data_IF_799040178662
#
_entry.id   IF_799040178662
#
_cell.length_a   1.000
_cell.length_b   1.000
_cell.length_c   1.000
_cell.angle_alpha   90.00
_cell.angle_beta   90.00
_cell.angle_gamma   90.00
#
_symmetry.space_group_name_H-M   'P 1'
#
loop_
_entity.id
_entity.type
_entity.pdbx_description
1 polymer ?
#
# COMPACT_ATOMS: atom_id res chain seq x y z
N UNK A 1 -23.06 48.37 -38.91
CA UNK A 1 -21.88 48.42 -39.81
C UNK A 1 -20.83 47.52 -38.93
N UNK A 2 -20.48 46.25 -39.53
CA UNK A 2 -19.30 45.67 -38.62
C UNK A 2 -17.82 46.04 -39.89
N UNK A 3 -16.68 46.15 -39.63
CA UNK A 3 -15.86 45.12 -38.41
C UNK A 3 -14.92 45.22 -37.74
N UNK A 4 -14.01 44.49 -37.25
CA UNK A 4 -12.63 44.49 -36.69
C UNK A 4 -12.01 45.35 -35.60
N UNK A 5 -10.84 45.26 -34.72
CA UNK A 5 -10.42 44.25 -35.15
C UNK A 5 -9.57 44.47 -33.86
N UNK A 6 -8.55 43.08 -33.65
CA UNK A 6 -7.92 42.46 -32.84
C UNK A 6 -6.14 43.25 -32.75
N UNK A 7 -5.44 42.84 -31.68
CA UNK A 7 -4.25 42.02 -31.50
C UNK A 7 -4.38 41.17 -30.06
N UNK A 8 -4.27 39.90 -29.82
CA UNK A 8 -2.78 39.50 -29.73
C UNK A 8 -1.95 39.96 -29.08
N UNK A 9 -0.97 39.56 -27.85
CA UNK A 9 -0.71 38.27 -27.86
C UNK A 9 0.05 38.37 -26.53
N UNK A 10 0.19 37.55 -25.07
CA UNK A 10 1.12 36.31 -24.64
C UNK A 10 0.72 36.15 -23.17
N UNK A 11 0.82 34.87 -22.66
CA UNK A 11 1.52 33.81 -22.66
C UNK A 11 1.29 32.72 -22.55
N UNK A 12 1.44 31.98 -23.72
CA UNK A 12 1.21 30.40 -24.03
C UNK A 12 2.31 29.71 -24.54
N UNK A 13 3.25 29.57 -24.24
CA UNK A 13 4.54 28.96 -24.93
C UNK A 13 5.37 28.24 -23.63
N UNK A 14 5.45 27.05 -22.85
CA UNK A 14 6.01 26.78 -22.60
C UNK A 14 6.14 25.01 -22.10
N UNK A 15 5.68 24.42 -22.59
CA UNK A 15 5.18 22.70 -22.59
C UNK A 15 4.57 21.97 -23.75
N UNK A 16 4.94 22.54 -24.91
CA UNK A 16 4.87 21.69 -26.05
C UNK A 16 5.71 21.64 -27.21
N UNK A 17 6.97 21.12 -26.72
CA UNK A 17 8.43 20.62 -27.88
C UNK A 17 8.88 19.75 -27.00
N UNK A 18 8.39 18.50 -26.98
CA UNK A 18 9.23 17.32 -27.24
C UNK A 18 8.20 16.05 -27.80
N UNK A 19 7.36 15.64 -28.59
CA UNK A 19 6.70 15.12 -28.61
C UNK A 19 6.84 15.20 -30.27
N UNK A 20 8.02 14.52 -31.30
CA UNK A 20 7.89 13.68 -32.64
C UNK A 20 9.50 13.53 -32.86
N UNK A 21 10.04 12.44 -32.56
CA UNK A 21 11.02 12.12 -33.33
C UNK A 21 11.81 10.64 -32.31
N UNK A 22 11.66 9.59 -32.59
CA UNK A 22 12.20 8.37 -32.18
C UNK A 22 13.72 7.83 -31.91
N UNK A 23 13.78 8.32 -30.85
CA UNK A 23 15.35 7.82 -30.27
C UNK A 23 15.24 7.69 -28.40
N UNK A 24 15.72 6.74 -28.32
CA UNK A 24 15.63 6.26 -26.93
C UNK A 24 16.33 7.65 -26.25
N UNK A 25 15.36 8.23 -25.50
CA UNK A 25 16.07 9.05 -24.06
C UNK A 25 15.34 8.90 -22.87
N UNK A 26 15.75 7.80 -22.30
CA UNK A 26 15.93 7.61 -20.96
C UNK A 26 16.47 8.95 -20.48
N UNK A 27 15.84 9.76 -19.88
CA UNK A 27 16.61 11.10 -18.62
C UNK A 27 16.63 10.04 -17.76
N UNK A 28 17.89 9.41 -17.54
CA UNK A 28 18.70 8.70 -16.61
C UNK A 28 18.09 9.76 -15.10
N UNK A 29 16.77 9.01 -14.52
CA UNK A 29 16.54 9.09 -13.60
C UNK A 29 17.57 8.53 -12.72
N UNK A 30 18.32 9.18 -11.63
CA UNK A 30 19.30 8.77 -11.08
C UNK A 30 18.87 7.51 -10.21
N UNK A 31 19.71 6.62 -10.05
CA UNK A 31 19.84 4.74 -9.86
C UNK A 31 19.40 5.28 -8.24
N UNK A 32 17.84 4.79 -8.28
CA UNK A 32 16.79 4.12 -7.08
C UNK A 32 17.16 2.89 -6.33
N UNK A 33 18.69 2.96 -6.37
CA UNK A 33 18.72 1.05 -6.16
C UNK A 33 17.73 0.29 -4.79
N UNK A 34 17.43 1.24 -3.85
CA UNK A 34 16.49 0.96 -2.87
C UNK A 34 14.99 0.33 -3.90
N UNK A 35 14.87 1.48 -4.70
CA UNK A 35 13.13 1.25 -5.27
C UNK A 35 13.50 -0.35 -6.10
N UNK A 36 14.83 -0.13 -6.58
CA UNK A 36 15.21 -1.38 -7.49
C UNK A 36 15.25 -2.94 -6.94
N UNK A 37 15.34 -3.03 -5.63
CA UNK A 37 15.94 -4.01 -5.06
C UNK A 37 14.08 -3.88 -4.30
N UNK A 38 13.37 -3.12 -4.47
CA UNK A 38 11.98 -3.82 -3.91
C UNK A 38 11.55 -4.46 -4.99
N UNK A 39 10.99 -3.72 -5.81
CA UNK A 39 10.70 -4.24 -7.54
C UNK A 39 11.59 -5.31 -7.90
N UNK A 40 12.71 -5.87 -7.39
CA UNK A 40 13.46 -7.17 -7.27
C UNK A 40 12.47 -8.55 -6.58
N UNK A 41 12.51 -7.67 -5.63
CA UNK A 41 11.71 -8.72 -4.49
C UNK A 41 10.23 -9.03 -5.07
N UNK A 42 9.02 -8.23 -5.05
CA UNK A 42 8.30 -7.90 -5.74
C UNK A 42 8.31 -9.25 -6.80
N UNK A 43 8.58 -9.08 -7.77
CA UNK A 43 9.14 -9.38 -9.17
C UNK A 43 9.09 -11.47 -8.50
N UNK A 44 10.03 -11.43 -7.48
CA UNK A 44 10.40 -12.90 -6.85
C UNK A 44 8.99 -13.36 -6.50
N UNK A 45 8.53 -12.54 -6.23
CA UNK A 45 7.22 -13.07 -4.95
C UNK A 45 6.22 -13.38 -5.91
N UNK A 46 5.98 -12.44 -6.93
CA UNK A 46 5.06 -12.52 -7.57
C UNK A 46 5.18 -13.72 -8.87
N UNK A 47 6.33 -14.29 -9.24
CA UNK A 47 6.17 -15.13 -9.80
C UNK A 47 5.73 -16.40 -9.35
N UNK A 48 5.71 -16.95 -7.90
CA UNK A 48 5.02 -18.05 -7.19
C UNK A 48 3.68 -17.82 -7.43
N UNK A 49 3.07 -16.54 -6.38
CA UNK A 49 2.01 -16.09 -6.54
C UNK A 49 1.15 -16.45 -8.40
N UNK A 50 1.65 -15.86 -9.42
CA UNK A 50 1.26 -15.55 -10.59
C UNK A 50 1.11 -17.11 -11.17
N UNK A 51 2.12 -17.89 -11.11
CA UNK A 51 2.06 -19.16 -11.29
C UNK A 51 1.07 -19.87 -10.94
N UNK A 52 0.76 -19.97 -9.55
CA UNK A 52 -0.57 -20.12 -8.75
C UNK A 52 -1.88 -20.00 -9.06
N UNK A 53 -2.26 -18.84 -9.60
CA UNK A 53 -3.34 -17.83 -9.98
C UNK A 53 -3.64 -18.24 -11.19
N UNK A 54 -2.71 -18.89 -12.34
CA UNK A 54 -2.79 -19.00 -13.70
C UNK A 54 -2.41 -20.16 -14.21
N UNK A 55 -1.94 -21.25 -12.89
CA UNK A 55 -1.77 -22.40 -13.45
C UNK A 55 -0.70 -23.10 -14.36
N UNK A 56 0.04 -21.96 -14.59
CA UNK A 56 1.75 -22.26 -15.57
C UNK A 56 2.47 -20.80 -14.76
N UNK A 57 4.15 -20.91 -14.85
CA UNK A 57 4.56 -20.58 -14.16
C UNK A 57 4.77 -19.17 -16.14
N UNK A 58 4.61 -18.43 -15.25
CA UNK A 58 5.07 -16.60 -16.61
C UNK A 58 6.56 -16.59 -16.73
N UNK A 59 6.85 -16.26 -17.50
CA UNK A 59 8.43 -16.13 -18.31
C UNK A 59 8.70 -14.64 -17.32
N UNK A 60 9.74 -14.63 -16.50
CA UNK A 60 10.03 -12.98 -15.94
C UNK A 60 10.31 -12.28 -16.97
N UNK A 61 10.35 -12.07 -17.62
CA UNK A 61 10.60 -11.14 -19.03
C UNK A 61 9.06 -10.81 -19.87
N UNK A 62 7.75 -10.97 -19.19
CA UNK A 62 6.88 -11.02 -19.43
C UNK A 62 5.69 -10.81 -18.59
N UNK A 63 6.49 -9.90 -17.28
CA UNK A 63 5.66 -9.44 -16.39
C UNK A 63 6.77 -8.87 -15.45
N UNK A 64 5.90 -7.80 -15.02
CA UNK A 64 6.58 -6.96 -13.92
C UNK A 64 6.03 -6.99 -12.31
N UNK A 65 6.49 -6.48 -11.13
CA UNK A 65 5.56 -6.07 -9.99
C UNK A 65 6.35 -5.12 -9.24
N UNK A 66 5.32 -4.81 -8.20
CA UNK A 66 6.35 -4.01 -6.92
C UNK A 66 5.15 -4.17 -6.06
N UNK A 67 5.92 -3.69 -4.84
CA UNK A 67 5.30 -4.14 -3.53
C UNK A 67 4.29 -2.73 -3.50
N UNK A 68 3.36 -2.56 -2.31
CA UNK A 68 2.55 -1.64 -2.27
C UNK A 68 1.70 -2.18 -0.85
N UNK A 69 2.06 -1.45 0.33
CA UNK A 69 1.09 -1.45 1.67
C UNK A 69 -0.04 -0.43 1.18
N UNK A 70 -1.34 -1.26 0.65
CA UNK A 70 -2.87 -0.86 0.48
C UNK A 70 -3.38 -0.54 2.08
N UNK A 71 -2.95 -1.38 3.24
CA UNK A 71 -3.78 -0.98 4.15
C UNK A 71 -2.69 -0.60 5.39
N UNK A 72 -1.90 0.09 4.72
CA UNK A 72 -0.69 0.49 6.21
C UNK A 72 -0.72 -0.23 7.29
N UNK A 73 -0.86 -1.60 7.07
CA UNK A 73 -0.10 -2.35 8.57
C UNK A 73 1.62 -2.58 8.15
N UNK A 74 2.12 -2.69 7.14
CA UNK A 74 3.79 -2.98 7.17
C UNK A 74 4.27 -4.07 6.32
N UNK A 75 2.79 -4.50 5.98
CA UNK A 75 2.96 -5.54 5.40
C UNK A 75 2.73 -5.66 3.51
N UNK A 76 3.43 -6.23 2.46
CA UNK A 76 3.57 -5.80 1.24
C UNK A 76 2.49 -6.50 0.60
N UNK A 77 1.25 -5.75 -0.27
CA UNK A 77 0.26 -6.40 -1.21
C UNK A 77 1.40 -6.28 -2.41
N UNK A 78 1.07 -7.44 -3.45
CA UNK A 78 2.12 -7.49 -4.51
C UNK A 78 1.32 -7.30 -5.48
N UNK A 79 1.04 -5.83 -6.27
CA UNK A 79 0.90 -5.72 -7.61
C UNK A 79 1.52 -6.57 -8.81
N UNK A 80 0.96 -7.14 -9.70
CA UNK A 80 1.67 -7.71 -11.01
C UNK A 80 0.78 -7.39 -11.91
N UNK A 81 1.78 -7.24 -13.38
CA UNK A 81 0.90 -6.66 -14.48
C UNK A 81 2.22 -7.86 -15.12
N UNK A 82 1.08 -8.59 -16.19
CA UNK A 82 1.56 -9.73 -17.49
C UNK A 82 1.23 -8.97 -18.75
N UNK A 83 2.17 -8.47 -19.23
CA UNK A 83 1.90 -8.24 -20.48
C UNK A 83 1.72 -9.46 -21.67
N UNK A 84 0.40 -9.17 -22.40
CA UNK A 84 0.25 -10.19 -23.76
C UNK A 84 -0.98 -9.09 -24.28
N UNK A 85 -0.06 -9.18 -25.72
CA UNK A 85 -1.32 -8.27 -26.93
C UNK A 85 -3.03 -8.96 -26.80
N UNK A 86 -2.70 -10.41 -26.81
CA UNK A 86 -3.86 -10.95 -26.51
C UNK A 86 -4.74 -10.87 -25.79
N UNK A 87 -4.01 -10.07 -24.79
CA UNK A 87 -4.80 -10.47 -23.38
C UNK A 87 -6.36 -10.17 -22.85
N UNK A 88 -7.12 -11.39 -22.11
CA UNK A 88 -8.47 -11.54 -22.27
C UNK A 88 -8.49 -10.73 -20.47
N UNK A 89 -7.56 -11.23 -19.69
CA UNK A 89 -7.94 -10.55 -18.48
C UNK A 89 -7.64 -12.17 -17.51
N UNK A 90 -8.17 -13.37 -17.99
CA UNK A 90 -7.83 -14.43 -16.95
C UNK A 90 -6.23 -15.18 -16.95
N UNK A 91 -5.44 -14.84 -17.96
CA UNK A 91 -3.97 -15.39 -17.24
C UNK A 91 -2.92 -14.70 -17.73
N UNK A 92 -3.53 -13.36 -18.11
CA UNK A 92 -2.58 -11.93 -18.19
C UNK A 92 -3.31 -10.67 -17.82
N UNK A 93 -2.50 -9.14 -17.89
CA UNK A 93 -3.06 -8.07 -17.62
C UNK A 93 -2.73 -8.08 -16.10
N UNK A 94 -3.66 -7.20 -15.03
CA UNK A 94 -3.40 -7.12 -13.79
C UNK A 94 -3.43 -7.76 -12.93
N UNK A 95 -3.20 -8.39 -11.94
CA UNK A 95 -3.19 -8.86 -10.96
C UNK A 95 -2.98 -8.40 -9.69
N UNK A 96 -3.42 -8.23 -8.13
CA UNK A 96 -3.44 -7.52 -7.03
C UNK A 96 -3.46 -8.69 -5.92
N UNK A 97 -2.37 -9.28 -4.94
CA UNK A 97 -2.55 -10.24 -3.80
C UNK A 97 -2.43 -9.33 -2.87
N UNK A 98 -3.48 -9.60 -2.34
CA UNK A 98 -3.81 -9.56 -0.55
C UNK A 98 -3.05 -10.17 0.28
N UNK A 99 -2.26 -10.33 1.23
CA UNK A 99 -2.29 -11.35 2.27
C UNK A 99 -3.38 -11.06 3.22
N UNK A 100 -4.22 -11.78 3.16
CA UNK A 100 -5.75 -11.69 3.74
C UNK A 100 -5.59 -12.64 5.06
N UNK A 101 -5.58 -12.74 6.27
CA UNK A 101 -4.73 -14.08 7.29
C UNK A 101 -3.97 -14.65 6.79
N UNK A 102 -3.96 -16.02 6.66
CA UNK A 102 -2.86 -16.55 6.53
C UNK A 102 -2.53 -16.82 5.28
N UNK A 103 -2.99 -16.45 3.63
CA UNK A 103 -2.95 -16.66 2.59
C UNK A 103 -3.12 -15.49 1.51
N UNK A 104 -1.86 -15.46 0.53
CA UNK A 104 -1.78 -14.16 -0.59
C UNK A 104 -3.09 -14.61 -1.83
N UNK A 105 -4.07 -13.35 -1.26
CA UNK A 105 -5.69 -13.94 -2.37
C UNK A 105 -4.96 -13.39 -3.62
N UNK A 106 -5.46 -12.86 -4.79
CA UNK A 106 -5.73 -12.73 -5.63
C UNK A 106 -6.79 -11.87 -6.18
N UNK A 107 -7.37 -10.36 -5.93
CA UNK A 107 -8.52 -10.15 -5.26
C UNK A 107 -9.36 -9.20 -6.54
N UNK A 108 -8.93 -9.32 -7.92
CA UNK A 108 -9.50 -8.35 -8.80
C UNK A 108 -10.31 -9.00 -10.24
N UNK A 109 -9.92 -10.89 -9.90
CA UNK A 109 -10.50 -11.80 -10.90
C UNK A 109 -12.08 -11.79 -10.82
N UNK A 110 -12.52 -11.62 -9.38
CA UNK A 110 -13.99 -11.37 -9.77
C UNK A 110 -14.93 -10.10 -10.13
N UNK A 111 -13.72 -9.37 -10.34
CA UNK A 111 -14.39 -7.97 -10.79
C UNK A 111 -14.19 -8.26 -12.50
N UNK A 112 -15.49 -7.32 -13.00
CA UNK A 112 -15.62 -8.04 -14.62
C UNK A 112 -14.44 -7.09 -15.35
N UNK A 113 -13.76 -7.48 -15.75
CA UNK A 113 -12.61 -6.00 -16.79
C UNK A 113 -11.50 -5.70 -16.08
N UNK A 114 -11.28 -5.81 -14.51
CA UNK A 114 -10.74 -4.95 -13.07
C UNK A 114 -8.87 -5.38 -13.74
N UNK A 115 -9.19 -6.61 -14.38
CA UNK A 115 -7.08 -7.41 -14.60
C UNK A 115 -7.03 -6.35 -15.73
N UNK A 116 -8.21 -5.97 -16.92
CA UNK A 116 -7.79 -5.06 -18.32
C UNK A 116 -7.40 -3.79 -17.94
N UNK A 117 -7.62 -3.76 -16.71
CA UNK A 117 -7.12 -1.81 -16.57
C UNK A 117 -5.48 -1.61 -16.97
N UNK A 118 -5.24 -0.75 -17.85
CA UNK A 118 -3.82 -0.55 -18.50
C UNK A 118 -3.09 0.05 -17.38
N UNK A 119 -1.79 -0.62 -17.21
CA UNK A 119 -1.17 0.10 -15.56
C UNK A 119 -0.69 1.47 -15.55
N UNK A 120 -0.66 2.55 -16.82
CA UNK A 120 -0.67 3.73 -16.41
C UNK A 120 -2.17 4.46 -15.96
N UNK A 121 -3.00 3.87 -16.04
CA UNK A 121 -4.63 4.33 -15.67
C UNK A 121 -5.25 3.62 -14.11
N UNK A 122 -4.22 2.95 -13.41
CA UNK A 122 -3.94 2.21 -12.00
C UNK A 122 -3.43 3.23 -10.98
N UNK A 123 -4.07 3.39 -10.19
CA UNK A 123 -3.40 4.36 -8.60
C UNK A 123 -4.18 4.42 -7.45
N UNK A 124 -4.00 4.90 -6.52
CA UNK A 124 -4.45 4.90 -5.00
C UNK A 124 -5.14 5.89 -4.96
N UNK A 125 -6.74 5.73 -4.11
CA UNK A 125 -7.29 6.42 -4.04
C UNK A 125 -7.19 7.16 -3.35
N UNK A 126 -7.51 8.72 -2.44
CA UNK A 126 -7.47 9.71 -1.51
C UNK A 126 -7.82 8.91 -0.10
N UNK A 127 -8.71 7.89 -0.32
CA UNK A 127 -9.46 7.19 0.95
C UNK A 127 -9.13 5.76 0.94
N UNK A 128 -9.59 5.06 2.63
CA UNK A 128 -9.70 4.40 2.88
C UNK A 128 -11.07 4.03 2.94
N UNK A 129 -11.41 2.72 2.73
CA UNK A 129 -12.40 1.86 3.30
C UNK A 129 -12.46 0.40 4.29
N UNK A 130 -12.46 0.08 5.08
CA UNK A 130 -12.40 -0.99 5.71
C UNK A 130 -10.84 -1.31 5.97
N UNK A 131 -9.98 -0.16 6.16
CA UNK A 131 -8.72 -0.25 6.68
C UNK A 131 -7.82 -0.17 5.31
N UNK A 132 -8.13 -0.64 4.07
CA UNK A 132 -7.50 -0.39 2.46
C UNK A 132 -8.24 1.02 1.52
N UNK A 133 -7.01 1.57 1.05
CA UNK A 133 -7.23 2.56 0.09
C UNK A 133 -7.94 2.03 -1.04
N UNK A 134 -9.11 2.88 -1.20
CA UNK A 134 -9.66 2.96 -2.57
C UNK A 134 -8.94 2.49 -3.56
N UNK A 135 -9.10 1.59 -4.76
CA UNK A 135 -8.19 1.63 -5.63
C UNK A 135 -9.18 2.10 -7.53
N UNK A 136 -8.14 3.00 -8.08
CA UNK A 136 -8.98 3.59 -9.37
C UNK A 136 -7.85 2.80 -10.34
N UNK A 137 -9.05 2.17 -10.91
CA UNK A 137 -8.90 1.58 -12.47
C UNK A 137 -9.71 2.28 -13.24
N UNK A 138 -8.39 3.40 -14.45
CA UNK A 138 -9.29 3.86 -15.29
C UNK A 138 -10.53 4.94 -14.76
N UNK A 139 -11.64 4.87 -15.15
CA UNK A 139 -13.01 5.66 -14.73
C UNK A 139 -13.43 4.79 -13.35
N UNK A 140 -13.02 3.83 -13.00
CA UNK A 140 -14.02 2.96 -12.15
C UNK A 140 -13.05 3.34 -10.85
N UNK A 141 -13.84 3.68 -9.89
CA UNK A 141 -13.45 3.47 -7.93
C UNK A 141 -14.03 1.86 -7.39
N UNK A 142 -12.62 1.20 -6.71
CA UNK A 142 -12.80 0.12 -6.13
C UNK A 142 -12.98 0.30 -4.63
N UNK A 143 -13.96 -0.35 -3.88
CA UNK A 143 -13.53 0.22 -2.71
C UNK A 143 -13.53 -1.31 -2.15
N UNK A 144 -12.99 -1.52 -1.11
CA UNK A 144 -12.63 -2.90 -0.12
C UNK A 144 -14.07 -3.18 1.06
N UNK A 145 -14.55 -4.23 0.70
CA UNK A 145 -16.08 -4.67 1.25
C UNK A 145 -15.43 -5.16 2.77
N UNK A 146 -14.47 -5.36 3.28
CA UNK A 146 -13.94 -5.84 4.11
C UNK A 146 -13.18 -7.24 4.22
N UNK A 147 -13.44 -8.16 3.04
CA UNK A 147 -12.92 -9.40 2.49
C UNK A 147 -12.50 -9.54 0.68
N UNK A 148 -12.85 -8.24 0.24
CA UNK A 148 -12.70 -7.80 -1.43
C UNK A 148 -12.67 -6.93 -1.81
N UNK A 149 -12.21 -6.30 -3.08
CA UNK A 149 -12.32 -5.07 -3.73
C UNK A 149 -13.93 -5.36 -4.19
N UNK A 150 -14.81 -4.26 -5.05
CA UNK A 150 -15.42 -4.44 -5.25
C UNK A 150 -15.88 -2.48 -5.98
N UNK A 151 -17.20 -2.42 -7.30
CA UNK A 151 -17.20 -1.17 -7.52
C UNK A 151 -17.56 -0.36 -6.35
N UNK A 152 -17.18 1.14 -6.01
CA UNK A 152 -17.52 1.62 -4.95
C UNK A 152 -19.24 2.18 -5.41
N UNK A 153 -19.59 1.87 -6.31
CA UNK A 153 -20.61 2.75 -6.42
C UNK A 153 -22.35 1.54 -6.01
N UNK A 154 -21.38 0.27 -5.91
CA UNK A 154 -22.22 -0.88 -5.42
C UNK A 154 -22.40 -0.51 -3.40
N UNK A 155 -22.09 0.23 -3.26
CA UNK A 155 -21.82 0.17 -1.33
C UNK A 155 -23.06 1.03 -1.13
N UNK A 156 -23.72 0.52 -0.05
CA UNK A 156 -24.78 1.10 0.58
C UNK A 156 -24.50 2.62 1.00
N UNK A 157 -24.94 3.68 0.64
CA UNK A 157 -24.80 4.87 0.91
C UNK A 157 -26.09 5.30 1.88
N UNK A 158 -25.61 5.65 3.59
CA UNK A 158 -26.44 5.81 4.28
C UNK A 158 -26.67 7.43 4.37
N UNK A 159 -27.95 7.49 4.91
CA UNK A 159 -28.54 9.00 5.07
C UNK A 159 -28.18 9.56 6.40
N UNK A 160 -26.97 9.90 7.01
CA UNK A 160 -27.01 10.38 8.51
C UNK A 160 -27.26 11.68 8.53
N UNK A 161 -27.86 12.03 9.69
CA UNK A 161 -28.13 13.19 10.91
C UNK A 161 -26.21 13.72 11.00
N UNK A 162 -26.09 14.53 10.12
CA UNK A 162 -24.43 15.08 10.83
C UNK A 162 -24.60 15.94 11.70
N UNK A 163 -25.82 16.56 11.85
CA UNK A 163 -26.03 18.02 12.95
C UNK A 163 -24.80 18.18 14.00
N UNK A 164 -25.12 17.09 14.91
CA UNK A 164 -24.25 16.42 16.04
C UNK A 164 -22.46 16.80 15.77
N UNK A 165 -22.40 16.00 15.07
CA UNK A 165 -20.78 15.78 14.32
C UNK A 165 -20.38 17.04 13.59
N UNK A 166 -21.56 17.25 13.24
CA UNK A 166 -20.91 19.32 12.09
C UNK A 166 -20.77 20.13 13.36
N UNK A 167 -21.84 20.17 14.78
CA UNK A 167 -20.96 21.10 15.89
C UNK A 167 -19.52 20.51 16.56
N UNK A 168 -19.48 18.96 16.53
CA UNK A 168 -18.12 18.81 17.54
C UNK A 168 -16.69 18.47 16.67
N UNK A 169 -17.20 18.56 15.47
CA UNK A 169 -15.98 18.60 14.41
C UNK A 169 -15.49 20.21 14.11
N UNK A 170 -16.32 21.01 14.20
CA UNK A 170 -16.28 22.28 14.04
C UNK A 170 -15.29 23.21 15.45
N UNK A 171 -15.97 22.62 16.59
CA UNK A 171 -15.59 22.63 17.60
C UNK A 171 -13.93 22.36 18.02
N UNK A 172 -13.72 20.80 17.79
CA UNK A 172 -12.70 20.15 17.76
C UNK A 172 -11.28 20.42 17.17
N UNK A 173 -11.42 21.76 16.08
CA UNK A 173 -10.81 22.04 14.81
C UNK A 173 -10.63 23.72 15.40
N UNK A 174 -11.54 23.99 16.25
CA UNK A 174 -11.29 25.96 16.12
C UNK A 174 -10.73 25.90 16.94
N UNK A 175 -9.66 26.91 16.26
CA UNK A 175 -9.04 27.81 17.63
C UNK A 175 -9.54 28.74 18.36
N UNK A 176 -9.19 29.41 19.35
CA UNK A 176 -9.94 30.23 20.27
C UNK A 176 -9.66 31.72 19.60
N UNK A 177 -8.85 31.71 18.71
CA UNK A 177 -9.07 33.13 17.73
C UNK A 177 -8.62 32.71 15.87
N UNK A 178 -9.91 32.42 15.63
CA UNK A 178 -8.92 31.79 13.84
C UNK A 178 -9.00 33.08 12.89
N UNK A 179 -8.04 32.44 11.86
CA UNK A 179 -7.77 33.00 10.75
C UNK A 179 -8.59 33.46 9.86
N UNK A 180 -8.37 34.45 9.10
CA UNK A 180 -9.51 34.51 8.10
C UNK A 180 -9.07 33.54 7.11
N UNK A 181 -10.88 33.30 6.78
CA UNK A 181 -11.08 31.98 5.93
C UNK A 181 -10.69 30.54 6.38
N UNK A 182 -9.94 30.57 7.99
CA UNK A 182 -9.80 29.31 8.35
C UNK A 182 -11.20 28.79 8.60
N UNK A 183 -12.24 29.35 9.28
CA UNK A 183 -13.63 28.56 9.61
C UNK A 183 -14.45 27.89 8.70
N UNK A 184 -14.18 28.67 7.05
CA UNK A 184 -14.54 28.34 5.92
C UNK A 184 -14.14 27.01 5.69
N UNK A 185 -12.90 27.14 5.53
CA UNK A 185 -11.88 25.73 5.30
C UNK A 185 -12.26 24.54 6.90
N UNK A 186 -12.38 24.68 8.33
CA UNK A 186 -12.49 23.79 8.84
C UNK A 186 -14.10 23.48 8.42
N UNK A 187 -15.06 24.00 7.72
CA UNK A 187 -16.33 23.55 7.52
C UNK A 187 -16.49 22.58 6.36
N UNK A 188 -15.47 22.89 5.49
CA UNK A 188 -15.42 22.11 4.35
C UNK A 188 -14.72 20.83 4.69
N UNK A 189 -13.89 20.61 5.41
CA UNK A 189 -12.92 19.49 6.30
C UNK A 189 -14.35 18.68 6.95
N UNK A 190 -15.11 19.53 7.66
CA UNK A 190 -15.55 18.56 7.96
C UNK A 190 -17.05 18.07 7.16
N UNK A 191 -17.45 18.90 6.35
CA UNK A 191 -18.56 18.22 5.74
C UNK A 191 -18.23 17.16 4.59
N UNK A 192 -16.66 17.41 3.72
CA UNK A 192 -16.06 15.80 3.65
C UNK A 192 -16.16 14.84 4.52
N UNK A 193 -16.00 15.15 5.47
CA UNK A 193 -15.77 13.62 6.72
C UNK A 193 -17.75 13.51 6.82
N UNK A 194 -18.24 13.96 7.04
CA UNK A 194 -19.85 13.67 6.66
C UNK A 194 -20.32 13.14 5.59
N UNK A 195 -19.65 13.56 4.25
CA UNK A 195 -19.90 12.89 3.20
C UNK A 195 -19.29 11.58 3.11
N UNK A 196 -18.36 11.49 2.97
CA UNK A 196 -17.54 10.41 3.41
C UNK A 196 -17.86 8.85 4.27
N UNK A 197 -18.16 9.79 5.54
CA UNK A 197 -18.72 8.66 6.55
C UNK A 197 -20.31 8.20 5.69
N UNK A 198 -21.14 8.60 4.96
CA UNK A 198 -22.47 8.12 4.28
C UNK A 198 -21.91 7.60 3.11
N UNK A 199 -20.84 7.41 2.29
CA UNK A 199 -20.20 6.64 1.86
C UNK A 199 -19.94 5.70 1.69
N UNK A 200 -18.82 5.68 2.89
CA UNK A 200 -18.50 4.21 3.73
C UNK A 200 -19.61 3.69 4.33
N UNK A 201 -20.72 3.77 4.26
CA UNK A 201 -22.00 3.26 5.57
C UNK A 201 -21.69 3.20 6.84
N UNK A 202 -21.11 4.01 7.58
CA UNK A 202 -21.57 4.27 9.17
C UNK A 202 -22.55 4.42 9.08
N UNK A 203 -23.24 3.76 10.41
CA UNK A 203 -24.60 3.96 10.95
C UNK A 203 -24.36 5.22 11.73
N UNK A 204 -25.75 6.12 11.58
CA UNK A 204 -26.05 6.86 13.09
C UNK A 204 -25.38 6.85 14.63
N UNK A 205 -25.33 5.58 15.07
CA UNK A 205 -24.93 5.24 16.25
C UNK A 205 -23.33 5.36 16.13
N UNK A 206 -22.75 4.72 15.02
CA UNK A 206 -21.09 4.32 14.85
C UNK A 206 -20.61 6.70 14.72
N UNK A 207 -21.54 7.25 14.30
CA UNK A 207 -21.53 8.67 13.74
C UNK A 207 -21.61 9.24 15.15
N UNK A 208 -23.23 9.03 16.11
CA UNK A 208 -23.00 9.61 17.39
C UNK A 208 -21.61 9.51 18.41
N UNK A 209 -21.55 8.00 18.15
CA UNK A 209 -20.65 7.89 18.93
C UNK A 209 -18.95 8.34 18.55
N UNK A 210 -18.49 8.17 17.24
CA UNK A 210 -17.21 9.14 17.08
C UNK A 210 -17.36 10.99 17.30
N UNK A 211 -18.51 11.30 17.12
CA UNK A 211 -18.98 12.74 17.18
C UNK A 211 -19.22 12.90 19.04
N UNK A 212 -19.46 12.49 19.92
CA UNK A 212 -19.04 12.38 20.98
C UNK A 212 -17.68 12.13 21.61
N UNK A 213 -16.29 11.34 20.93
CA UNK A 213 -15.02 11.16 21.05
C UNK A 213 -14.71 12.20 20.30
N UNK A 214 -14.86 13.36 20.14
CA UNK A 214 -14.29 14.88 19.73
C UNK A 214 -14.77 15.74 20.99
N UNK A 215 -15.21 15.13 21.89
CA UNK A 215 -15.39 16.34 23.26
C UNK A 215 -14.21 16.04 24.17
N UNK A 216 -13.74 17.06 25.12
CA UNK A 216 -12.98 16.77 26.02
C UNK A 216 -13.50 15.45 27.72
N UNK A 217 -14.42 15.31 27.81
CA UNK A 217 -15.00 14.77 28.31
C UNK A 217 -15.56 12.87 27.84
N UNK A 218 -15.04 12.95 27.01
CA UNK A 218 -15.54 11.12 26.16
C UNK A 218 -15.01 9.89 27.37
N UNK A 219 -15.88 9.37 28.18
CA UNK A 219 -15.24 8.17 28.64
C UNK A 219 -15.62 6.86 27.60
N UNK A 220 -13.80 6.68 27.38
CA UNK A 220 -13.91 5.81 26.45
C UNK A 220 -14.24 3.84 27.04
N UNK A 221 -14.84 3.46 25.85
CA UNK A 221 -15.17 1.88 26.34
C UNK A 221 -14.25 1.04 26.75
N UNK A 222 -14.60 0.28 27.58
CA UNK A 222 -13.47 -0.83 28.08
C UNK A 222 -13.95 -1.98 27.27
N UNK A 223 -13.27 -3.20 28.35
CA UNK A 223 -13.63 -4.84 27.82
C UNK A 223 -14.16 -5.27 26.48
N UNK A 224 -15.13 -5.66 26.41
CA UNK A 224 -15.23 -6.42 25.20
C UNK A 224 -16.29 -5.23 24.29
N UNK A 225 -16.14 -3.67 24.77
CA UNK A 225 -16.90 -3.00 23.96
C UNK A 225 -15.76 -1.84 23.20
N UNK A 226 -14.36 -2.09 23.79
CA UNK A 226 -13.12 -1.47 23.35
C UNK A 226 -12.81 -1.99 21.84
N UNK A 227 -12.54 -3.32 21.24
CA UNK A 227 -12.47 -3.55 20.02
C UNK A 227 -13.57 -2.63 19.11
N UNK A 228 -14.82 -2.64 19.42
CA UNK A 228 -15.60 -2.21 18.85
C UNK A 228 -15.68 -0.81 18.56
N UNK A 229 -15.18 0.30 19.58
CA UNK A 229 -14.75 1.35 19.65
C UNK A 229 -13.52 1.96 18.91
N UNK A 230 -12.62 0.91 18.93
CA UNK A 230 -11.40 1.24 18.14
C UNK A 230 -11.87 0.93 16.23
N UNK A 231 -12.53 0.32 15.91
CA UNK A 231 -12.46 0.25 14.95
C UNK A 231 -13.50 1.06 14.25
N UNK A 232 -14.30 1.75 14.96
CA UNK A 232 -15.49 2.77 14.65
C UNK A 232 -14.28 4.37 14.60
N UNK A 233 -13.01 4.35 15.56
CA UNK A 233 -11.96 5.29 15.90
C UNK A 233 -11.32 5.33 14.56
N UNK A 234 -10.94 4.09 14.31
CA UNK A 234 -9.94 4.22 13.21
C UNK A 234 -10.33 4.31 11.60
N UNK A 235 -11.94 4.26 11.82
CA UNK A 235 -12.47 4.59 10.54
C UNK A 235 -12.96 5.93 10.43
N UNK A 236 -13.00 6.63 11.09
CA UNK A 236 -13.23 7.93 11.76
C UNK A 236 -11.62 8.50 11.39
N UNK A 237 -10.30 8.12 11.76
CA UNK A 237 -9.65 8.98 11.64
C UNK A 237 -9.01 8.68 9.95
N UNK A 238 -9.59 7.73 9.73
CA UNK A 238 -9.05 7.11 7.97
C UNK A 238 -9.45 8.63 6.95
N UNK A 239 -10.99 8.75 7.54
CA UNK A 239 -11.75 9.66 6.75
C UNK A 239 -11.29 10.73 7.04
N UNK A 240 -11.06 11.39 8.55
CA UNK A 240 -10.21 12.32 8.65
C UNK A 240 -8.98 12.63 8.07
N UNK A 241 -8.45 12.16 7.76
CA UNK A 241 -6.93 11.85 7.21
C UNK A 241 -7.02 11.68 5.60
N UNK A 242 -7.87 11.21 5.21
CA UNK A 242 -8.55 11.24 3.57
C UNK A 242 -8.87 12.47 3.18
N UNK A 243 -9.87 13.02 3.95
CA UNK A 243 -10.59 14.47 3.72
C UNK A 243 -9.05 15.51 3.77
N UNK A 244 -8.10 15.36 5.11
CA UNK A 244 -6.94 16.40 5.00
C UNK A 244 -6.05 16.12 3.94
N UNK A 245 -6.13 15.06 3.17
CA UNK A 245 -4.84 14.62 1.98
C UNK A 245 -6.31 15.31 0.47
N UNK A 246 -7.47 14.88 0.10
CA UNK A 246 -8.32 15.37 -0.44
C UNK A 246 -8.46 17.38 -0.87
N UNK A 247 -8.08 17.29 0.54
CA UNK A 247 -7.81 19.22 0.21
C UNK A 247 -6.33 19.65 0.15
N UNK A 248 -5.32 18.51 0.02
CA UNK A 248 -3.80 18.69 -0.20
C UNK A 248 -3.21 18.99 1.03
N UNK A 249 -3.94 19.08 2.15
CA UNK A 249 -2.96 19.61 3.16
C UNK A 249 -2.24 18.52 4.19
N UNK A 250 -2.55 17.26 3.68
CA UNK A 250 -1.40 16.32 4.29
C UNK A 250 -1.28 14.66 3.26
N UNK A 251 -0.47 14.08 2.93
CA UNK A 251 -0.37 13.20 2.21
C UNK A 251 -0.48 11.91 3.19
N UNK A 252 -1.03 10.69 2.80
CA UNK A 252 -0.74 9.47 3.86
C UNK A 252 0.87 9.07 3.49
N UNK A 253 1.24 8.67 4.86
CA UNK A 253 2.26 7.64 5.04
C UNK A 253 2.47 6.83 3.33
N UNK A 254 3.30 7.11 2.79
CA UNK A 254 3.96 6.59 1.68
C UNK A 254 3.48 5.12 1.80
N UNK A 255 2.45 4.59 0.94
CA UNK A 255 2.35 2.83 0.35
C UNK A 255 3.63 2.37 0.05
N UNK A 256 5.09 2.58 -0.05
CA UNK A 256 6.23 2.37 -0.05
C UNK A 256 6.88 1.98 0.86
N UNK A 257 7.17 1.02 0.96
CA UNK A 257 7.99 0.13 2.16
C UNK A 257 9.00 0.98 2.27
N UNK A 258 9.49 1.09 3.94
CA UNK A 258 10.93 1.82 4.05
C UNK A 258 12.07 0.83 3.65
N UNK A 259 12.98 1.28 2.82
CA UNK A 259 13.99 0.97 2.17
C UNK A 259 15.44 1.06 3.11
N UNK A 260 15.08 1.46 4.10
CA UNK A 260 16.13 2.24 4.92
C UNK A 260 17.39 3.35 4.57
N UNK A 261 18.11 4.02 5.59
CA UNK A 261 18.43 4.95 4.72
C UNK A 261 19.94 4.71 4.42
N UNK A 262 20.45 3.52 4.70
CA UNK A 262 21.91 3.50 4.50
C UNK A 262 21.74 3.49 2.78
N UNK A 263 23.10 3.99 2.34
CA UNK A 263 24.01 2.96 0.61
C UNK A 263 23.72 1.73 0.26
N UNK A 264 22.61 1.48 -0.46
CA UNK A 264 22.45 -0.30 -0.71
C UNK A 264 22.77 -0.30 -2.09
N UNK A 265 23.85 -1.21 -1.99
CA UNK A 265 23.92 -1.89 -3.70
C UNK A 265 22.87 -2.79 -4.29
N UNK A 266 22.77 -2.79 -5.49
CA UNK A 266 21.52 -3.93 -6.53
C UNK A 266 21.92 -5.24 -5.95
N UNK A 267 20.90 -5.88 -5.56
CA UNK A 267 20.66 -6.80 -5.56
C UNK A 267 20.13 -8.33 -5.95
N UNK A 268 20.71 -9.55 -6.05
CA UNK A 268 19.77 -10.40 -6.73
C UNK A 268 18.90 -11.59 -5.63
N UNK A 269 17.87 -11.02 -5.28
CA UNK A 269 17.04 -11.94 -4.00
C UNK A 269 16.53 -13.44 -4.63
N UNK A 270 16.82 -14.19 -5.75
CA UNK A 270 16.07 -15.25 -6.52
C UNK A 270 16.53 -16.53 -5.49
N UNK A 271 17.66 -16.28 -5.12
CA UNK A 271 18.31 -17.60 -3.83
C UNK A 271 17.80 -17.10 -2.92
N UNK A 272 17.87 -16.31 -2.26
CA UNK A 272 17.21 -15.91 -0.72
C UNK A 272 16.13 -16.39 -0.36
N UNK A 273 14.81 -15.38 -1.43
CA UNK A 273 13.63 -15.46 -1.74
C UNK A 273 12.95 -17.40 -1.70
N UNK A 274 14.08 -18.42 -2.29
CA UNK A 274 13.83 -19.47 -2.59
C UNK A 274 14.02 -20.17 -1.70
N UNK A 275 15.29 -19.62 -0.49
CA UNK A 275 15.46 -20.69 0.49
C UNK A 275 14.70 -20.01 1.99
N UNK A 276 14.22 -18.91 1.97
CA UNK A 276 13.56 -18.46 2.90
C UNK A 276 12.04 -19.01 3.45
N UNK A 277 11.40 -19.34 2.83
CA UNK A 277 9.83 -19.53 3.15
C UNK A 277 10.40 -21.22 3.65
N UNK A 278 11.09 -21.86 3.35
CA UNK A 278 11.12 -23.31 3.62
C UNK A 278 11.88 -23.67 4.97
N UNK A 279 12.41 -22.69 5.79
CA UNK A 279 12.85 -22.02 7.20
C UNK A 279 11.81 -22.89 8.44
N UNK A 280 12.16 -23.89 9.58
CA UNK A 280 11.54 -24.32 9.99
C UNK A 280 11.09 -23.60 11.25
N UNK A 281 12.21 -22.47 11.85
CA UNK A 281 11.67 -21.48 12.51
C UNK A 281 10.89 -20.15 12.13
N UNK A 282 10.99 -20.28 10.49
CA UNK A 282 10.25 -18.93 10.10
C UNK A 282 9.08 -19.63 10.19
N UNK A 283 8.42 -20.85 9.12
CA UNK A 283 7.22 -21.73 9.46
C UNK A 283 6.66 -21.75 10.82
N UNK A 284 7.01 -21.91 11.77
CA UNK A 284 7.01 -22.60 13.27
C UNK A 284 6.52 -21.40 14.39
N UNK A 285 7.25 -20.29 13.68
CA UNK A 285 6.90 -18.66 14.47
C UNK A 285 5.30 -18.42 14.46
N UNK A 286 5.00 -17.93 15.75
CA UNK A 286 3.48 -18.30 15.94
C UNK A 286 2.86 -16.86 15.11
N UNK A 287 3.48 -15.65 14.73
CA UNK A 287 2.99 -14.93 13.81
C UNK A 287 3.35 -14.92 12.40
N UNK A 288 3.80 -16.14 11.49
CA UNK A 288 3.99 -16.64 10.50
C UNK A 288 2.97 -18.07 9.90
N UNK A 289 3.17 -19.19 10.69
CA UNK A 289 2.19 -19.96 11.11
C UNK A 289 1.97 -20.88 9.49
N UNK A 290 1.90 -20.58 8.39
CA UNK A 290 1.46 -20.30 6.93
C UNK A 290 2.29 -19.90 5.93
N UNK A 291 2.61 -20.52 4.62
CA UNK A 291 3.51 -20.75 3.71
C UNK A 291 3.61 -19.17 2.92
N UNK A 292 2.28 -18.68 2.85
CA UNK A 292 2.07 -16.90 2.59
C UNK A 292 2.56 -16.30 3.43
N UNK A 293 2.40 -16.22 4.73
CA UNK A 293 3.05 -15.02 5.60
C UNK A 293 4.32 -15.48 6.19
N UNK A 294 5.13 -17.26 5.57
CA UNK A 294 6.36 -16.82 5.53
C UNK A 294 6.88 -16.37 4.64
N UNK A 295 6.28 -16.44 3.39
CA UNK A 295 6.82 -15.91 2.35
C UNK A 295 6.80 -14.18 2.42
N UNK A 296 5.64 -13.65 2.87
CA UNK A 296 5.63 -12.08 3.05
C UNK A 296 6.68 -11.50 3.94
N UNK A 297 7.21 -12.49 5.37
CA UNK A 297 8.35 -12.11 6.31
C UNK A 297 9.44 -12.31 5.08
N UNK A 298 9.30 -13.39 4.25
CA UNK A 298 10.80 -13.69 4.10
C UNK A 298 11.23 -12.57 2.89
N UNK A 299 9.69 -11.71 2.29
CA UNK A 299 10.04 -10.17 1.66
C UNK A 299 10.38 -9.60 1.97
N UNK A 300 9.93 -9.11 3.40
CA UNK A 300 10.06 -8.16 4.54
C UNK A 300 12.17 -7.97 4.74
N UNK A 301 12.08 -9.61 4.90
CA UNK A 301 13.79 -9.89 5.36
C UNK A 301 14.56 -9.07 4.13
N UNK A 302 14.19 -9.71 2.79
CA UNK A 302 14.98 -9.40 1.65
C UNK A 302 15.15 -7.81 1.45
N UNK A 303 14.18 -6.97 1.66
CA UNK A 303 14.27 -5.86 1.81
C UNK A 303 14.85 -4.94 3.26
N UNK A 304 14.74 -5.42 4.04
CA UNK A 304 15.56 -5.42 5.65
C UNK A 304 17.10 -5.42 5.45
N UNK A 305 17.28 -6.72 5.04
CA UNK A 305 18.85 -6.97 5.32
C UNK A 305 19.53 -5.84 4.33
N UNK A 306 19.57 -5.67 3.01
CA UNK A 306 20.49 -4.92 2.97
C UNK A 306 20.64 -2.85 3.26
N UNK A 307 19.66 -2.89 4.26
CA UNK A 307 19.44 -1.67 4.86
C UNK A 307 20.70 -1.79 5.88
N UNK A 308 21.36 -2.42 6.32
CA UNK A 308 22.16 -3.26 7.23
C UNK A 308 23.90 -3.13 6.56
N UNK A 309 23.70 -2.80 5.55
CA UNK A 309 24.81 -2.90 4.53
C UNK A 309 25.27 -4.39 4.28
N UNK A 310 24.54 -5.62 4.33
CA UNK A 310 24.53 -6.62 3.63
C UNK A 310 24.44 -6.50 2.03
N UNK A 311 25.51 -7.27 1.53
CA UNK A 311 26.38 -7.05 -0.34
C UNK A 311 25.51 -8.87 -0.45
N UNK A 312 26.09 -8.92 -1.75
CA UNK A 312 25.53 -10.07 -2.50
C UNK A 312 25.95 -11.38 -1.49
N UNK A 313 27.42 -11.43 -1.40
CA UNK A 313 28.10 -11.90 -0.60
C UNK A 313 27.29 -12.79 0.48
N UNK A 314 27.06 -11.29 1.36
CA UNK A 314 25.95 -12.05 2.58
C UNK A 314 25.20 -12.56 2.65
N UNK A 315 24.28 -12.39 1.07
CA UNK A 315 22.62 -12.18 0.95
C UNK A 315 22.82 -13.86 0.55
N UNK A 316 24.06 -14.28 -0.37
CA UNK A 316 23.91 -15.56 -0.14
C UNK A 316 24.67 -16.42 0.33
N UNK A 317 25.73 -16.34 1.53
CA UNK A 317 26.03 -17.14 2.53
C UNK A 317 24.63 -16.97 3.90
N UNK A 318 23.56 -16.22 3.39
CA UNK A 318 22.06 -16.71 4.81
C UNK A 318 21.59 -17.31 3.33
N UNK A 319 21.04 -17.37 2.40
CA UNK A 319 20.75 -18.41 1.51
C UNK A 319 21.05 -19.59 1.43
N UNK A 320 22.19 -20.03 1.66
CA UNK A 320 23.26 -21.56 1.87
C UNK A 320 22.72 -21.66 3.63
N UNK A 321 22.89 -20.99 4.72
CA UNK A 321 22.57 -21.05 5.86
C UNK A 321 21.19 -21.60 5.72
N UNK A 322 20.56 -20.93 5.47
CA UNK A 322 18.64 -21.28 5.68
C UNK A 322 18.61 -22.85 4.66
N UNK A 323 19.62 -23.03 3.63
CA UNK A 323 19.68 -24.28 3.19
C UNK A 323 20.01 -25.20 4.08
N UNK A 324 20.54 -24.74 5.52
CA UNK A 324 21.41 -26.01 6.46
C UNK A 324 22.61 -26.38 5.58
N UNK A 325 23.26 -25.93 4.57
CA UNK A 325 24.68 -25.70 3.87
C UNK A 325 25.71 -25.04 4.97
N UNK A 326 25.59 -24.70 6.08
CA UNK A 326 26.23 -23.58 6.95
C UNK A 326 25.80 -24.24 8.57
N UNK A 327 26.76 -23.81 9.12
CA UNK A 327 26.20 -23.68 10.67
C UNK A 327 26.72 -22.55 11.36
N UNK A 328 26.35 -22.27 12.31
CA UNK A 328 26.43 -20.84 13.29
C UNK A 328 27.83 -20.07 12.61
N UNK A 329 28.74 -21.05 13.13
CA UNK A 329 29.70 -21.07 13.29
C UNK A 329 30.59 -20.76 12.04
N UNK A 330 30.34 -21.80 10.88
CA UNK A 330 30.89 -21.47 9.42
C UNK A 330 30.35 -20.22 8.80
N UNK A 331 29.10 -19.59 9.09
CA UNK A 331 29.12 -18.71 8.79
C UNK A 331 29.54 -17.17 9.91
N UNK A 332 29.46 -17.25 10.91
CA UNK A 332 30.40 -16.32 11.94
C UNK A 332 32.23 -16.15 11.15
N UNK A 333 32.41 -17.59 10.56
CA UNK A 333 33.76 -17.58 10.50
C UNK A 333 34.09 -16.98 9.07
N UNK A 334 33.09 -16.39 8.00
CA UNK A 334 33.47 -16.09 6.77
C UNK A 334 32.66 -14.33 6.72
N UNK A 335 31.69 -14.04 7.70
CA UNK A 335 31.32 -13.02 8.02
C UNK A 335 30.43 -12.90 9.49
N UNK A 336 31.32 -12.68 10.39
CA UNK A 336 31.24 -12.15 11.82
C UNK A 336 29.83 -11.25 12.51
N UNK A 337 29.61 -10.34 11.26
CA UNK A 337 27.96 -9.05 11.95
C UNK A 337 26.97 -9.87 10.95
N UNK A 338 26.99 -10.79 9.98
CA UNK A 338 26.05 -11.22 9.42
C UNK A 338 24.53 -11.89 10.00
N UNK A 339 24.93 -12.50 11.26
CA UNK A 339 23.69 -13.14 12.24
C UNK A 339 23.03 -12.09 13.09
N UNK A 340 24.07 -10.98 12.95
CA UNK A 340 23.45 -9.55 13.88
C UNK A 340 22.50 -8.82 12.95
N UNK A 341 23.04 -8.32 11.54
CA UNK A 341 22.32 -8.07 11.16
C UNK A 341 21.18 -8.89 10.34
N UNK A 342 21.15 -10.20 10.39
CA UNK A 342 19.60 -10.74 10.04
C UNK A 342 18.99 -10.64 11.29
N UNK A 343 19.40 -10.80 12.69
CA UNK A 343 18.79 -10.42 14.19
C UNK A 343 18.04 -9.26 14.30
N UNK A 344 18.60 -8.32 13.93
CA UNK A 344 18.14 -6.77 13.46
C UNK A 344 16.65 -6.84 12.22
N UNK A 345 17.17 -7.15 11.38
CA UNK A 345 16.19 -7.03 10.37
C UNK A 345 14.64 -8.27 10.81
N UNK A 346 15.10 -9.19 11.43
CA UNK A 346 14.22 -10.24 11.93
C UNK A 346 13.48 -9.68 13.42
N UNK A 347 13.89 -8.66 14.05
CA UNK A 347 13.27 -8.07 15.01
C UNK A 347 12.38 -6.63 14.37
N UNK A 348 13.05 -5.75 13.20
CA UNK A 348 12.24 -4.65 12.47
C UNK A 348 11.18 -5.43 11.68
N UNK A 349 11.29 -6.53 10.72
CA UNK A 349 10.26 -7.47 10.28
C UNK A 349 8.91 -7.81 11.27
N UNK A 350 9.37 -8.68 12.47
CA UNK A 350 8.55 -9.37 13.14
C UNK A 350 7.52 -8.76 14.00
N UNK A 351 8.84 -7.23 13.98
CA UNK A 351 8.22 -6.09 15.24
C UNK A 351 6.37 -5.40 14.75
N UNK A 352 6.32 -5.50 13.45
CA UNK A 352 5.62 -4.64 12.58
C UNK A 352 4.32 -5.83 12.31
N UNK A 353 4.97 -7.73 12.02
CA UNK A 353 4.42 -8.52 11.31
C UNK A 353 2.94 -8.94 12.29
N UNK A 354 1.36 -8.20 11.89
CA UNK A 354 0.63 -8.33 12.84
C UNK A 354 0.44 -10.35 13.51
N UNK A 355 0.32 -10.19 14.91
CA UNK A 355 -0.36 -11.69 15.18
C UNK A 355 -1.57 -12.12 14.75
N UNK A 356 -1.12 -13.61 14.37
CA UNK A 356 -2.24 -14.46 14.15
C UNK A 356 -3.98 -13.95 14.23
#
# INVERSE_FOLDING_TARGET
MRPFWRPATAFALALLCVWQGVAHAQQQQPENIPQENSDSVARAMAGGLLERQTGAAVPADKFWAYEVDFNLDGLSEIYAYVADPACDGVKCGLFLFVLEGDTYREVLSDIPGARLAAPDKVSLGTFKRHGFFDLQLDQRVLGWTGDRYADASTFPATLLDGTVFMAACKKSKSSEQPEEGEAEKIAEACQCQINRFQTIGFSQAELDQYSASLGENFEYPSGGKDKAWQAVATSGSDVATGCDVASGKSQWPSASLSHGDQPQQKLNFDGFLGACPTQDFILTNHKTGSHDRALALCGCLAREIPTYGVSQEGLDLLAQYYRDELSDADLEAQDADLLTSHDKASEACLSQFPAK
#
